data_IF_895264617490
#
_entry.id   IF_895264617490
#
_cell.length_a   1.000
_cell.length_b   1.000
_cell.length_c   1.000
_cell.angle_alpha   90.00
_cell.angle_beta   90.00
_cell.angle_gamma   90.00
#
_symmetry.space_group_name_H-M   'P 1'
#
loop_
_entity.id
_entity.type
_entity.pdbx_description
1 polymer ?
#
# COMPACT_ATOMS: atom_id res chain seq x y z
N UNK A 1 71.09 -10.71 10.54
CA UNK A 1 72.17 -10.99 9.69
C UNK A 1 71.19 -9.98 8.46
N UNK A 2 71.43 -9.12 8.80
CA UNK A 2 72.08 -8.29 7.79
C UNK A 2 72.02 -8.30 6.95
N UNK A 3 71.29 -7.05 5.47
CA UNK A 3 71.80 -5.38 5.67
C UNK A 3 70.75 -4.85 4.54
N UNK A 4 70.11 -3.67 4.94
CA UNK A 4 70.77 -2.52 4.47
C UNK A 4 71.07 -2.41 2.81
N UNK A 5 70.19 -1.50 2.05
CA UNK A 5 70.47 -0.12 1.52
C UNK A 5 69.46 0.32 0.45
N UNK A 6 68.89 1.70 0.42
CA UNK A 6 68.90 2.79 0.28
C UNK A 6 70.14 2.65 -1.04
N UNK A 7 68.72 3.83 -2.26
CA UNK A 7 69.35 5.01 -2.99
C UNK A 7 68.08 5.48 -3.50
N UNK A 8 68.07 6.43 -3.17
CA UNK A 8 67.03 7.36 -3.93
C UNK A 8 68.43 8.02 -5.03
N UNK A 9 68.42 8.56 -6.12
CA UNK A 9 67.88 10.78 -6.37
C UNK A 9 67.15 10.40 -7.70
N UNK A 10 67.17 11.75 -7.24
CA UNK A 10 66.94 12.84 -8.89
C UNK A 10 65.78 13.49 -9.69
N UNK A 11 64.94 14.53 -9.15
CA UNK A 11 64.26 15.72 -10.05
C UNK A 11 64.46 15.15 -11.32
N UNK A 12 63.50 15.36 -12.20
CA UNK A 12 63.19 15.99 -13.30
C UNK A 12 62.39 17.23 -13.33
N UNK A 13 62.45 18.58 -13.48
CA UNK A 13 61.57 19.87 -14.13
C UNK A 13 61.37 19.66 -14.91
N UNK A 14 59.86 19.17 -15.71
CA UNK A 14 59.55 19.58 -16.64
C UNK A 14 58.38 20.80 -16.82
N UNK A 15 58.47 21.83 -16.63
CA UNK A 15 57.15 23.35 -16.95
C UNK A 15 56.90 23.10 -18.07
N UNK A 16 55.20 22.44 -18.12
CA UNK A 16 54.69 22.60 -19.22
C UNK A 16 53.39 23.40 -18.78
N UNK A 17 52.93 24.85 -19.28
CA UNK A 17 51.25 25.16 -19.37
C UNK A 17 50.24 25.04 -19.05
N UNK A 18 49.88 25.17 -18.05
CA UNK A 18 48.10 24.81 -17.70
C UNK A 18 47.71 26.05 -18.57
N UNK A 19 46.76 25.83 -19.65
CA UNK A 19 46.03 27.10 -20.08
C UNK A 19 44.73 26.60 -19.13
N UNK A 20 44.59 28.27 -18.17
CA UNK A 20 42.86 28.34 -17.64
C UNK A 20 42.32 28.16 -19.04
N UNK A 21 41.19 27.07 -18.81
CA UNK A 21 39.85 27.31 -19.78
C UNK A 21 38.79 27.84 -18.93
N UNK A 22 38.58 28.78 -18.65
CA UNK A 22 37.85 29.41 -18.20
C UNK A 22 36.09 28.76 -18.49
N UNK A 23 36.25 27.46 -18.52
CA UNK A 23 34.57 27.01 -19.14
C UNK A 23 33.36 28.01 -18.22
N UNK A 24 32.72 29.19 -18.87
CA UNK A 24 31.68 29.34 -18.39
C UNK A 24 30.41 28.49 -18.00
N UNK A 25 30.20 28.13 -16.69
CA UNK A 25 29.17 27.05 -16.40
C UNK A 25 28.05 28.30 -16.75
N UNK A 26 27.00 28.11 -17.76
CA UNK A 26 25.76 28.42 -18.24
C UNK A 26 24.87 28.45 -16.88
N UNK A 27 24.49 29.22 -15.82
CA UNK A 27 23.24 28.62 -15.36
C UNK A 27 22.83 28.62 -16.07
N UNK A 28 21.70 26.98 -16.41
CA UNK A 28 20.03 27.19 -17.06
C UNK A 28 19.29 26.70 -16.12
N UNK A 29 19.23 27.92 -14.95
CA UNK A 29 18.26 28.24 -14.44
C UNK A 29 16.80 28.23 -14.84
N UNK A 30 15.98 27.91 -15.81
CA UNK A 30 14.75 27.81 -16.94
C UNK A 30 14.36 26.73 -16.12
N UNK A 31 14.61 26.67 -14.81
CA UNK A 31 13.13 25.95 -13.49
C UNK A 31 11.65 26.77 -13.79
N UNK A 32 11.17 27.08 -14.52
CA UNK A 32 9.88 27.72 -14.39
C UNK A 32 9.27 27.98 -12.74
N UNK A 33 9.91 28.62 -12.28
CA UNK A 33 9.48 28.97 -10.78
C UNK A 33 7.93 29.13 -10.93
N UNK A 34 7.01 28.15 -10.75
CA UNK A 34 5.30 28.54 -10.78
C UNK A 34 5.35 29.17 -9.23
N UNK A 35 4.56 30.70 -9.76
CA UNK A 35 4.19 31.03 -8.43
C UNK A 35 2.99 30.89 -7.59
N UNK A 36 2.55 30.99 -6.24
CA UNK A 36 1.01 29.97 -6.16
C UNK A 36 -0.16 31.19 -6.69
N UNK A 37 0.24 31.90 -7.16
CA UNK A 37 -0.90 32.84 -8.64
C UNK A 37 -1.06 32.13 -9.92
N UNK A 38 -0.25 31.32 -10.55
CA UNK A 38 -0.12 30.76 -11.41
C UNK A 38 -0.81 29.73 -11.66
N UNK A 39 -1.49 29.33 -10.47
CA UNK A 39 -2.04 27.95 -10.06
C UNK A 39 -3.61 27.93 -10.45
N UNK A 40 -4.12 28.98 -10.40
CA UNK A 40 -5.94 29.28 -10.51
C UNK A 40 -6.04 29.05 -11.60
N UNK A 41 -5.31 28.79 -13.06
CA UNK A 41 -5.71 28.30 -14.21
C UNK A 41 -5.24 26.90 -14.77
N UNK A 42 -4.58 26.23 -13.96
CA UNK A 42 -4.23 25.03 -14.22
C UNK A 42 -5.20 23.60 -14.70
N UNK A 43 -5.27 23.22 -15.28
CA UNK A 43 -6.38 22.14 -15.47
C UNK A 43 -5.91 20.86 -14.74
N UNK A 44 -6.58 20.59 -13.48
CA UNK A 44 -6.15 20.01 -12.50
C UNK A 44 -7.35 18.74 -13.08
N UNK A 45 -6.42 17.52 -13.20
CA UNK A 45 -7.68 16.81 -13.81
C UNK A 45 -8.07 15.90 -12.09
N UNK A 46 -9.22 15.56 -11.44
CA UNK A 46 -9.57 14.63 -10.64
C UNK A 46 -9.65 13.33 -11.41
N UNK A 47 -9.25 12.30 -12.06
CA UNK A 47 -9.23 11.30 -12.41
C UNK A 47 -7.90 10.64 -12.56
N UNK A 48 -7.39 9.42 -12.61
CA UNK A 48 -6.00 9.44 -13.84
C UNK A 48 -6.33 7.65 -13.30
N UNK A 49 -5.88 7.46 -14.67
CA UNK A 49 -6.09 5.74 -15.05
C UNK A 49 -4.75 5.43 -15.38
N UNK A 50 -4.47 4.50 -14.64
CA UNK A 50 -2.88 3.04 -14.79
C UNK A 50 -3.37 1.74 -15.60
N UNK A 51 -2.72 1.54 -16.26
CA UNK A 51 -2.64 0.25 -16.98
C UNK A 51 -1.20 -0.75 -16.58
N UNK A 52 -1.43 -1.76 -16.62
CA UNK A 52 -0.32 -2.52 -16.27
C UNK A 52 -0.79 -4.24 -16.89
N UNK A 53 0.49 -4.48 -16.74
CA UNK A 53 0.12 -6.10 -17.28
C UNK A 53 0.34 -7.13 -15.70
N UNK A 54 -0.43 -7.84 -15.65
CA UNK A 54 -0.03 -8.75 -15.02
C UNK A 54 1.31 -9.68 -15.43
N UNK A 55 2.58 -9.46 -14.68
CA UNK A 55 3.56 -10.60 -14.95
C UNK A 55 3.75 -11.57 -14.12
N UNK A 56 3.78 -12.65 -14.36
CA UNK A 56 4.20 -14.15 -13.79
C UNK A 56 4.50 -13.73 -12.71
N UNK A 57 5.74 -12.90 -12.95
CA UNK A 57 6.46 -12.64 -11.02
C UNK A 57 5.81 -12.07 -9.90
N UNK A 58 4.00 -11.27 -10.45
CA UNK A 58 3.33 -10.84 -9.63
C UNK A 58 2.20 -12.23 -8.81
N UNK A 59 2.56 -13.31 -9.15
CA UNK A 59 2.10 -13.95 -8.86
C UNK A 59 2.70 -15.22 -7.28
N UNK A 60 2.38 -14.71 -6.51
CA UNK A 60 3.54 -15.02 -4.73
C UNK A 60 3.78 -16.66 -4.89
N UNK A 61 3.01 -18.01 -5.36
CA UNK A 61 3.41 -19.43 -5.78
C UNK A 61 2.73 -20.07 -7.43
N UNK A 62 3.96 -20.97 -7.44
CA UNK A 62 3.83 -21.41 -8.82
C UNK A 62 2.22 -22.21 -8.89
N UNK A 63 1.77 -22.36 -9.96
CA UNK A 63 0.16 -22.76 -9.67
C UNK A 63 -0.74 -21.60 -9.31
N UNK A 64 -0.33 -20.46 -8.60
CA UNK A 64 -1.77 -20.01 -7.98
C UNK A 64 -2.49 -18.97 -9.23
N UNK A 65 -3.81 -19.20 -8.60
CA UNK A 65 -4.58 -18.59 -10.11
C UNK A 65 -4.58 -17.13 -10.10
N UNK A 66 -3.82 -16.72 -9.44
CA UNK A 66 -3.94 -15.00 -10.16
C UNK A 66 -2.95 -14.47 -9.28
N UNK A 67 -2.85 -13.21 -9.66
CA UNK A 67 -1.70 -12.04 -8.90
C UNK A 67 -2.57 -12.44 -7.67
N UNK A 68 -0.84 -11.98 -6.63
CA UNK A 68 -1.65 -11.91 -5.17
C UNK A 68 -2.14 -10.32 -4.59
N UNK A 69 -2.59 -10.85 -3.58
CA UNK A 69 -3.60 -9.27 -3.04
C UNK A 69 -2.58 -7.93 -2.73
N UNK A 70 -1.34 -8.40 -2.44
CA UNK A 70 -0.48 -7.83 -2.09
C UNK A 70 0.39 -6.66 -3.35
N UNK A 71 0.09 -7.49 -4.68
CA UNK A 71 0.91 -6.80 -5.45
C UNK A 71 -0.74 -5.60 -5.63
N UNK A 72 -1.81 -5.84 -5.77
CA UNK A 72 -3.18 -5.19 -6.76
C UNK A 72 -3.17 -4.16 -5.77
N UNK A 73 -2.88 -4.42 -4.20
CA UNK A 73 -2.82 -3.14 -3.72
C UNK A 73 -1.52 -2.10 -3.60
N UNK A 74 -0.21 -2.59 -4.25
CA UNK A 74 0.47 -1.79 -5.13
C UNK A 74 0.52 -0.59 -6.02
N UNK A 75 -0.33 -1.73 -7.21
CA UNK A 75 -0.98 -0.88 -8.06
C UNK A 75 -1.87 -0.13 -7.45
N UNK A 76 -2.91 0.09 -6.77
CA UNK A 76 -3.97 0.97 -6.48
C UNK A 76 -3.15 1.94 -5.83
N UNK A 77 -2.22 1.73 -4.78
CA UNK A 77 -1.51 2.79 -4.32
C UNK A 77 -0.95 3.79 -5.31
N UNK A 78 -0.07 3.55 -6.27
CA UNK A 78 0.55 3.72 -7.43
C UNK A 78 -0.27 4.63 -8.10
N UNK A 79 -1.78 4.03 -8.65
CA UNK A 79 -2.54 4.92 -9.16
C UNK A 79 -3.24 6.26 -8.34
N UNK A 80 -3.50 5.74 -7.37
CA UNK A 80 -3.74 6.68 -6.03
C UNK A 80 -3.01 7.73 -5.91
N UNK A 81 -1.75 7.80 -5.88
CA UNK A 81 -1.07 8.64 -5.42
C UNK A 81 -0.47 9.54 -6.75
N UNK A 82 -0.81 8.68 -8.02
CA UNK A 82 -0.74 9.90 -9.38
C UNK A 82 -1.67 11.05 -9.23
N UNK A 83 -2.82 10.31 -9.30
CA UNK A 83 -3.92 11.28 -8.66
C UNK A 83 -4.23 12.12 -7.42
N UNK A 84 -3.52 11.58 -6.69
CA UNK A 84 -2.97 12.73 -5.31
C UNK A 84 -2.34 13.78 -5.63
N UNK A 85 -1.06 13.53 -6.06
CA UNK A 85 -0.39 14.33 -6.68
C UNK A 85 -0.44 15.55 -7.45
N UNK A 86 -1.51 15.05 -8.67
CA UNK A 86 -1.76 15.56 -9.98
C UNK A 86 -2.78 16.69 -9.41
N UNK A 87 -3.34 16.14 -8.18
CA UNK A 87 -4.26 17.32 -7.94
C UNK A 87 -3.79 18.24 -6.70
N UNK A 88 -3.03 17.97 -5.71
CA UNK A 88 -2.37 18.55 -5.02
C UNK A 88 -1.09 19.24 -5.26
N UNK A 89 -0.78 18.88 -6.09
CA UNK A 89 0.79 19.58 -6.59
C UNK A 89 1.76 19.75 -5.89
N UNK A 90 1.63 18.60 -4.79
CA UNK A 90 2.80 18.82 -3.71
C UNK A 90 3.09 17.11 -3.80
N UNK A 91 4.08 16.74 -3.09
CA UNK A 91 4.62 15.37 -2.38
C UNK A 91 3.10 15.13 -1.59
N UNK A 92 2.99 13.76 -1.56
CA UNK A 92 1.49 13.24 -0.97
C UNK A 92 1.99 11.80 0.04
N UNK A 93 1.39 11.58 0.85
CA UNK A 93 1.59 10.37 1.74
C UNK A 93 0.33 9.86 1.50
N UNK A 94 0.27 8.00 1.65
CA UNK A 94 -0.77 7.05 1.97
C UNK A 94 -0.96 7.04 3.29
N UNK A 95 -2.13 7.53 3.96
CA UNK A 95 -2.61 7.62 5.13
C UNK A 95 -3.61 6.51 5.66
N UNK A 96 -4.60 5.89 4.81
CA UNK A 96 -5.22 4.66 5.48
C UNK A 96 -5.88 4.92 3.54
N UNK A 97 -5.73 3.27 3.85
CA UNK A 97 -6.47 1.99 2.84
C UNK A 97 -7.76 1.89 3.83
N UNK A 98 -8.72 2.13 2.97
CA UNK A 98 -10.24 1.55 3.78
C UNK A 98 -10.51 -0.19 3.17
N UNK A 99 -11.54 -0.42 3.46
CA UNK A 99 -12.56 -1.81 3.05
C UNK A 99 -11.99 -2.20 1.34
N UNK A 100 -11.21 -3.37 1.07
CA UNK A 100 -11.19 -4.23 -0.31
C UNK A 100 -11.73 -5.29 -0.48
N UNK A 101 -12.73 -5.85 -1.17
CA UNK A 101 -12.83 -7.40 -1.40
C UNK A 101 -12.19 -7.88 -2.76
N UNK A 102 -11.84 -8.55 -2.26
CA UNK A 102 -11.17 -9.05 -3.55
C UNK A 102 -11.92 -10.23 -4.63
N UNK A 103 -12.54 -9.72 -4.98
CA UNK A 103 -14.06 -10.48 -5.59
C UNK A 103 -13.85 -11.41 -6.64
N UNK A 104 -12.61 -11.27 -7.88
CA UNK A 104 -12.44 -11.87 -8.90
C UNK A 104 -11.14 -11.92 -8.77
N UNK A 105 -10.49 -13.17 -9.17
CA UNK A 105 -8.88 -13.33 -9.28
C UNK A 105 -8.75 -12.74 -10.69
N UNK A 106 -7.09 -12.11 -10.45
CA UNK A 106 -6.72 -11.79 -11.66
C UNK A 106 -5.58 -12.38 -12.44
N UNK A 107 -6.09 -13.33 -13.07
CA UNK A 107 -4.74 -13.84 -14.01
C UNK A 107 -3.53 -13.24 -14.28
N UNK A 108 -2.78 -14.08 -14.51
CA UNK A 108 -1.32 -13.41 -15.17
C UNK A 108 -1.62 -13.48 -16.23
N UNK A 109 -1.28 -12.71 -17.25
CA UNK A 109 -1.08 -11.79 -18.55
C UNK A 109 -2.25 -11.69 -18.90
N UNK A 110 -2.69 -11.44 -18.02
CA UNK A 110 -4.09 -10.16 -18.02
C UNK A 110 -3.67 -8.54 -18.38
N UNK A 111 -4.01 -7.88 -18.85
CA UNK A 111 -4.00 -6.44 -18.83
C UNK A 111 -4.61 -5.94 -17.48
N UNK A 112 -4.43 -4.99 -16.68
CA UNK A 112 -4.92 -4.87 -15.49
C UNK A 112 -5.11 -2.99 -15.53
N UNK A 113 -6.48 -2.38 -15.32
CA UNK A 113 -6.81 -0.76 -15.50
C UNK A 113 -6.92 -0.24 -14.02
N UNK A 114 -6.41 0.10 -13.31
CA UNK A 114 -6.93 0.97 -12.30
C UNK A 114 -7.09 2.40 -12.45
N UNK A 115 -8.27 2.83 -12.67
CA UNK A 115 -9.16 3.84 -12.06
C UNK A 115 -9.03 4.65 -10.51
N UNK A 116 -8.45 5.79 -10.66
CA UNK A 116 -8.58 6.31 -9.17
C UNK A 116 -9.03 7.99 -10.07
N UNK A 117 -9.57 8.32 -8.77
CA UNK A 117 -10.84 9.46 -9.00
C UNK A 117 -10.76 10.52 -7.07
N UNK A 118 -10.43 11.61 -7.38
CA UNK A 118 -10.70 12.27 -6.13
C UNK A 118 -12.40 11.97 -5.89
N UNK A 119 -12.29 11.82 -4.82
CA UNK A 119 -14.02 11.67 -4.07
C UNK A 119 -14.37 12.87 -3.39
N UNK A 120 -13.41 12.95 -2.29
CA UNK A 120 -13.47 14.36 -1.27
C UNK A 120 -12.35 14.44 -1.12
N UNK A 121 -11.96 15.91 -0.66
CA UNK A 121 -11.01 16.66 -0.25
C UNK A 121 -11.32 17.44 1.16
N UNK A 122 -10.21 17.30 2.09
CA UNK A 122 -10.34 17.67 3.51
C UNK A 122 -9.31 18.33 3.56
N UNK A 123 -8.96 19.17 4.24
CA UNK A 123 -7.96 20.26 4.43
C UNK A 123 -6.84 19.94 3.97
N UNK A 124 -6.44 19.11 4.34
CA UNK A 124 -5.04 18.25 3.67
C UNK A 124 -4.42 16.84 3.20
N UNK A 125 -6.10 16.39 3.34
CA UNK A 125 -6.68 15.00 2.88
C UNK A 125 -7.28 15.06 1.34
N UNK A 126 -6.70 14.04 0.67
CA UNK A 126 -7.85 13.65 -0.84
C UNK A 126 -8.29 12.23 -0.46
N UNK A 127 -9.28 11.80 -0.53
CA UNK A 127 -10.21 10.21 -0.33
C UNK A 127 -10.30 10.40 -1.96
N UNK A 128 -9.63 8.92 -2.30
CA UNK A 128 -9.32 9.00 -3.26
C UNK A 128 -10.41 7.31 -3.91
N UNK A 129 -11.42 7.03 -4.43
CA UNK A 129 -11.63 5.86 -5.35
C UNK A 129 -10.85 5.34 -6.32
N UNK A 130 -10.84 3.95 -6.05
CA UNK A 130 -9.96 3.15 -6.87
C UNK A 130 -10.97 1.78 -7.20
N UNK A 131 -10.88 2.14 -8.65
CA UNK A 131 -11.69 0.44 -9.61
C UNK A 131 -10.64 0.24 -10.08
N UNK A 132 -10.30 -1.15 -9.61
CA UNK A 132 -9.55 -2.40 -10.52
C UNK A 132 -10.35 -3.29 -11.47
N UNK A 133 -9.45 -2.73 -12.85
CA UNK A 133 -10.70 -3.91 -13.70
C UNK A 133 -9.53 -5.00 -14.49
N UNK A 134 -9.88 -6.12 -14.72
CA UNK A 134 -9.09 -6.81 -15.53
C UNK A 134 -9.69 -7.68 -16.81
N UNK A 135 -8.79 -7.33 -17.93
CA UNK A 135 -9.16 -8.18 -19.24
C UNK A 135 -8.25 -9.28 -19.56
N UNK A 136 -8.45 -10.13 -20.00
CA UNK A 136 -7.78 -10.47 -21.36
C UNK A 136 -7.19 -10.07 -22.14
N UNK A 137 -5.80 -9.49 -22.56
CA UNK A 137 -5.83 -8.68 -23.76
C UNK A 137 -6.23 -9.65 -25.02
N UNK A 138 -6.34 -10.55 -25.34
CA UNK A 138 -6.92 -11.21 -26.77
C UNK A 138 -8.38 -10.90 -26.66
N UNK A 139 -8.91 -10.74 -25.86
CA UNK A 139 -10.65 -10.68 -25.98
C UNK A 139 -11.27 -9.19 -25.52
N UNK A 140 -10.06 -8.97 -24.99
CA UNK A 140 -10.11 -7.31 -24.53
C UNK A 140 -11.41 -6.51 -23.64
N UNK A 141 -12.39 -7.46 -23.46
CA UNK A 141 -13.45 -7.19 -22.41
C UNK A 141 -13.02 -6.98 -20.61
N UNK A 142 -13.06 -5.80 -20.25
CA UNK A 142 -12.79 -5.58 -18.91
C UNK A 142 -13.74 -5.92 -17.92
N UNK A 143 -13.28 -6.63 -17.07
CA UNK A 143 -14.54 -6.69 -15.66
C UNK A 143 -13.75 -6.18 -14.37
N UNK A 144 -14.75 -5.93 -13.81
CA UNK A 144 -13.92 -5.58 -12.44
C UNK A 144 -13.66 -6.57 -11.50
N UNK A 145 -12.69 -6.57 -10.59
CA UNK A 145 -11.80 -6.96 -9.60
C UNK A 145 -11.90 -6.94 -8.27
N UNK A 146 -12.16 -5.42 -7.99
CA UNK A 146 -12.45 -4.62 -6.28
C UNK A 146 -12.14 -3.00 -6.64
N UNK A 147 -12.85 -2.79 -5.48
CA UNK A 147 -12.97 -1.30 -5.19
C UNK A 147 -12.19 -1.11 -4.07
N UNK A 148 -11.95 0.03 -4.14
CA UNK A 148 -11.54 0.56 -2.76
C UNK A 148 -11.80 2.23 -2.68
N UNK A 149 -11.27 2.83 -1.08
CA UNK A 149 -10.81 4.34 -0.78
C UNK A 149 -9.79 4.21 -0.30
N UNK A 150 -8.98 4.77 -0.99
CA UNK A 150 -7.75 5.34 0.21
C UNK A 150 -7.58 6.56 0.20
N UNK A 151 -6.79 6.88 1.05
CA UNK A 151 -6.51 8.47 1.73
C UNK A 151 -5.40 8.78 1.71
N UNK A 152 -4.89 9.61 0.79
CA UNK A 152 -3.57 10.57 0.77
C UNK A 152 -3.29 11.72 1.65
N UNK A 153 -2.44 12.26 2.02
CA UNK A 153 -2.72 13.48 2.54
C UNK A 153 -1.13 14.09 1.88
N UNK A 154 -1.65 15.39 1.85
CA UNK A 154 -0.47 15.95 1.25
C UNK A 154 0.31 16.97 2.09
N UNK A 155 1.52 17.13 1.63
CA UNK A 155 2.69 17.46 2.51
C UNK A 155 3.46 18.59 2.03
N UNK A 156 4.36 19.30 2.88
CA UNK A 156 5.11 20.49 2.35
C UNK A 156 6.37 20.05 2.42
N UNK A 157 6.96 21.14 2.01
CA UNK A 157 8.73 20.47 2.18
C UNK A 157 9.23 20.15 3.76
N UNK A 158 8.82 20.63 4.77
CA UNK A 158 8.97 20.05 5.71
C UNK A 158 8.27 19.06 6.12
N UNK A 159 7.80 17.99 5.87
CA UNK A 159 6.82 16.86 5.28
C UNK A 159 5.86 17.30 6.57
N UNK A 160 5.28 19.02 6.93
CA UNK A 160 3.62 19.19 7.45
C UNK A 160 2.40 18.77 6.78
N UNK A 161 1.53 18.50 6.97
CA UNK A 161 0.53 18.55 6.08
C UNK A 161 0.20 19.60 5.53
N UNK A 162 -0.04 19.76 3.86
CA UNK A 162 -0.25 20.99 3.49
C UNK A 162 -1.58 21.07 2.87
N UNK A 163 -2.33 22.00 2.62
CA UNK A 163 -3.17 22.57 2.30
C UNK A 163 -3.54 21.67 0.73
N UNK A 164 -4.32 21.45 0.36
CA UNK A 164 -5.10 21.29 -0.74
C UNK A 164 -6.20 21.68 -1.81
N UNK A 165 -6.30 22.34 -2.93
CA UNK A 165 -7.44 22.77 -3.17
C UNK A 165 -8.79 21.68 -2.49
N UNK A 166 -9.90 22.15 -2.85
CA UNK A 166 -11.42 22.15 -2.61
C UNK A 166 -11.85 21.34 -4.01
N UNK A 167 -11.62 20.28 -4.34
CA UNK A 167 -12.76 19.40 -4.49
C UNK A 167 -14.17 19.24 -4.85
N UNK A 168 -14.64 19.51 -5.94
CA UNK A 168 -16.71 20.08 -5.55
C UNK A 168 -17.03 19.49 -7.14
N UNK A 169 -17.51 18.45 -7.00
CA UNK A 169 -18.39 17.62 -7.94
C UNK A 169 -19.47 18.26 -8.83
N UNK A 170 -19.19 18.07 -10.27
CA UNK A 170 -19.63 18.93 -10.84
C UNK A 170 -20.71 17.97 -11.24
N UNK A 171 -20.74 16.91 -11.26
CA UNK A 171 -21.60 15.59 -11.95
C UNK A 171 -22.71 14.78 -10.77
N UNK A 172 -23.37 13.76 -11.28
CA UNK A 172 -24.88 13.51 -10.20
C UNK A 172 -24.07 12.42 -9.50
N UNK A 173 -22.56 11.56 -10.72
CA UNK A 173 -22.63 10.32 -10.19
C UNK A 173 -20.56 11.07 -9.23
N UNK A 174 -20.50 11.83 -9.71
CA UNK A 174 -19.44 12.69 -8.45
C UNK A 174 -19.79 13.19 -7.33
N UNK A 175 -20.77 13.82 -7.04
CA UNK A 175 -22.10 13.70 -5.75
C UNK A 175 -21.86 12.65 -5.03
N UNK A 176 -22.88 11.38 -6.08
CA UNK A 176 -22.76 10.22 -5.00
C UNK A 176 -21.95 9.78 -4.69
N UNK A 177 -20.56 9.66 -5.59
CA UNK A 177 -19.42 9.12 -4.81
C UNK A 177 -18.60 9.91 -3.62
N UNK A 178 -18.97 10.97 -3.58
CA UNK A 178 -18.77 11.89 -2.16
C UNK A 178 -19.24 11.39 -1.14
N UNK A 179 -20.57 10.87 -1.07
CA UNK A 179 -21.55 11.30 -0.34
C UNK A 179 -21.12 9.76 0.72
N UNK A 180 -20.73 8.81 -0.81
CA UNK A 180 -20.31 7.41 -0.73
C UNK A 180 -19.15 7.43 0.83
N UNK A 181 -18.23 8.36 0.42
CA UNK A 181 -16.37 8.23 0.74
C UNK A 181 -17.44 8.96 2.31
N UNK A 182 -18.18 10.25 2.45
CA UNK A 182 -18.05 11.01 3.46
C UNK A 182 -18.92 9.91 4.33
N UNK A 183 -19.68 8.93 4.18
CA UNK A 183 -20.59 7.66 4.28
C UNK A 183 -19.61 6.77 5.28
N UNK A 184 -18.02 6.76 4.63
CA UNK A 184 -17.11 5.68 5.70
C UNK A 184 -16.54 6.60 6.56
N UNK A 185 -16.46 7.74 7.01
CA UNK A 185 -15.66 8.54 8.11
C UNK A 185 -15.79 7.87 8.95
N UNK A 186 -16.86 8.08 9.55
CA UNK A 186 -17.74 7.35 10.69
C UNK A 186 -17.08 6.07 10.93
N UNK A 187 -17.08 5.18 10.34
CA UNK A 187 -16.72 3.32 10.47
C UNK A 187 -15.06 3.37 10.53
N UNK A 188 -14.64 4.27 9.26
CA UNK A 188 -13.33 4.19 9.52
C UNK A 188 -12.89 4.63 11.71
N UNK A 189 -13.25 5.74 11.54
CA UNK A 189 -12.62 6.09 13.14
C UNK A 189 -13.39 5.13 13.96
N UNK A 190 -14.33 4.16 13.89
CA UNK A 190 -14.55 2.99 14.83
C UNK A 190 -13.76 2.22 14.76
N UNK A 191 -13.29 1.63 13.79
CA UNK A 191 -12.43 0.77 13.41
C UNK A 191 -11.39 1.12 13.88
N UNK A 192 -10.61 2.36 13.82
CA UNK A 192 -9.40 2.63 14.69
C UNK A 192 -9.98 2.57 15.76
N UNK A 193 -10.44 3.39 16.40
CA UNK A 193 -10.31 3.41 17.41
C UNK A 193 -10.65 1.61 18.20
N UNK A 194 -11.48 0.74 17.91
CA UNK A 194 -11.25 -0.78 17.97
C UNK A 194 -9.99 -1.28 18.05
N UNK A 195 -9.19 -0.84 16.39
CA UNK A 195 -7.79 -1.40 16.44
C UNK A 195 -6.78 -0.72 17.86
N UNK A 196 -6.87 0.14 17.71
CA UNK A 196 -5.91 0.98 18.79
C UNK A 196 -6.40 0.29 20.00
N UNK A 197 -7.16 -0.38 20.52
CA UNK A 197 -7.82 -0.77 22.16
C UNK A 197 -7.05 -1.98 22.32
N UNK A 198 -6.39 -2.74 21.22
CA UNK A 198 -5.88 -4.39 21.09
C UNK A 198 -4.49 -4.07 21.63
N UNK A 199 -3.92 -4.93 22.51
CA UNK A 199 -2.94 -5.04 22.50
C UNK A 199 -2.55 -6.70 22.00
N UNK A 200 -1.15 -6.93 22.05
CA UNK A 200 -0.41 -8.30 21.53
C UNK A 200 0.90 -8.34 22.17
N UNK A 201 0.51 -9.64 22.67
CA UNK A 201 1.88 -10.24 23.58
C UNK A 201 2.17 -11.60 23.67
N UNK A 202 2.92 -12.18 23.88
CA UNK A 202 3.53 -13.69 23.43
C UNK A 202 2.51 -14.54 24.91
N UNK A 203 1.67 -13.82 25.58
CA UNK A 203 0.89 -14.93 25.99
C UNK A 203 -0.52 -15.25 24.87
N UNK A 204 0.01 -15.09 23.82
CA UNK A 204 -1.22 -15.70 22.98
C UNK A 204 -0.77 -17.30 22.52
N UNK A 205 -1.39 -18.26 22.62
CA UNK A 205 -1.45 -19.05 21.82
C UNK A 205 -1.67 -19.18 19.69
N UNK A 206 -2.26 -18.51 19.67
CA UNK A 206 -2.63 -17.78 18.65
C UNK A 206 -1.47 -18.27 17.52
N UNK A 207 -1.20 -18.91 16.44
CA UNK A 207 -0.10 -19.23 15.27
C UNK A 207 0.37 -17.46 15.10
N UNK A 208 1.29 -17.42 15.28
CA UNK A 208 2.36 -16.36 14.09
C UNK A 208 3.41 -16.21 13.07
N UNK A 209 3.51 -14.81 12.58
CA UNK A 209 4.82 -15.54 11.89
C UNK A 209 5.32 -13.96 11.79
N UNK A 210 6.44 -14.40 12.03
CA UNK A 210 7.02 -12.64 12.11
C UNK A 210 8.31 -12.60 10.87
N UNK A 211 8.33 -11.72 10.33
CA UNK A 211 9.90 -11.35 9.10
C UNK A 211 10.71 -10.10 9.24
N UNK A 212 11.53 -10.23 9.51
CA UNK A 212 12.69 -9.14 9.67
C UNK A 212 13.05 -9.04 8.61
N UNK A 213 13.95 -7.69 7.85
CA UNK A 213 14.49 -7.29 6.86
C UNK A 213 14.60 -6.11 6.83
N UNK A 214 15.95 -5.43 6.07
CA UNK A 214 16.30 -3.69 6.48
C UNK A 214 15.42 -3.57 4.21
N UNK A 215 14.98 -2.14 4.98
CA UNK A 215 13.87 -1.78 3.61
C UNK A 215 15.39 -1.41 2.51
N UNK A 216 14.83 -1.83 1.05
CA UNK A 216 16.15 -1.66 0.28
C UNK A 216 16.29 -0.29 -0.51
N UNK A 217 16.80 0.16 -0.76
CA UNK A 217 16.93 1.22 -1.55
C UNK A 217 15.57 1.41 -2.69
N UNK A 218 15.52 0.39 -3.35
CA UNK A 218 14.10 -0.52 -4.17
C UNK A 218 13.17 0.10 -4.00
N UNK A 219 12.95 0.09 -2.79
CA UNK A 219 11.45 0.03 -2.13
C UNK A 219 11.21 1.80 -2.02
N UNK A 220 11.91 2.55 -2.27
CA UNK A 220 11.83 4.12 -2.29
C UNK A 220 10.75 4.70 -3.28
N UNK A 221 9.82 5.23 -2.53
CA UNK A 221 8.94 6.36 -2.88
C UNK A 221 9.86 7.78 -3.40
N UNK A 222 9.05 8.67 -4.24
CA UNK A 222 9.90 10.05 -4.53
C UNK A 222 10.20 11.03 -3.24
N UNK A 223 9.51 10.88 -1.84
CA UNK A 223 10.03 11.58 -1.28
C UNK A 223 11.00 10.83 -0.04
N UNK A 224 11.44 9.47 -0.85
CA UNK A 224 12.60 8.98 0.32
C UNK A 224 12.27 8.20 1.10
N UNK A 225 11.11 7.58 1.24
CA UNK A 225 10.27 6.88 2.21
C UNK A 225 10.05 5.46 1.58
N UNK A 226 9.83 4.26 2.26
CA UNK A 226 9.37 3.34 1.47
C UNK A 226 7.52 3.57 0.98
N UNK A 227 7.54 2.95 -0.10
CA UNK A 227 6.33 3.49 -0.65
C UNK A 227 5.23 2.36 -0.06
N UNK A 228 3.91 3.05 -0.31
CA UNK A 228 3.29 2.62 0.73
C UNK A 228 2.58 1.20 0.27
N UNK A 229 2.24 1.03 -1.39
CA UNK A 229 2.24 -0.45 -1.92
C UNK A 229 3.14 -1.02 -1.39
N UNK A 230 4.25 -1.08 -1.95
CA UNK A 230 5.78 -2.00 -1.14
C UNK A 230 5.10 -2.76 0.26
N UNK A 231 5.05 -1.79 0.99
CA UNK A 231 4.91 -2.09 2.44
C UNK A 231 3.32 -2.77 2.73
N UNK A 232 2.29 -2.64 1.51
CA UNK A 232 1.27 -3.72 1.75
C UNK A 232 1.43 -4.35 1.28
N UNK A 233 2.54 -4.70 0.44
CA UNK A 233 3.08 -6.22 -0.21
C UNK A 233 3.36 -7.12 0.96
N UNK A 234 4.43 -6.55 1.80
CA UNK A 234 5.33 -7.40 2.89
C UNK A 234 4.36 -7.73 3.77
N UNK A 235 2.91 -6.68 4.39
CA UNK A 235 1.81 -7.15 4.84
C UNK A 235 0.78 -8.23 4.56
N UNK A 236 0.47 -8.57 3.04
CA UNK A 236 0.00 -9.24 1.87
C UNK A 236 0.88 -10.87 2.46
N UNK A 237 2.37 -10.95 1.65
CA UNK A 237 3.10 -11.57 1.94
C UNK A 237 3.21 -12.53 3.77
N UNK A 238 3.32 -11.69 4.44
CA UNK A 238 3.21 -12.23 6.22
C UNK A 238 2.31 -12.81 6.23
N UNK A 239 1.18 -12.36 6.05
CA UNK A 239 -0.42 -12.80 6.40
C UNK A 239 -0.35 -14.58 5.63
N UNK A 240 -0.07 -13.97 4.11
CA UNK A 240 -0.06 -15.56 3.51
C UNK A 240 0.85 -16.58 3.69
N UNK A 241 1.68 -16.32 4.44
CA UNK A 241 2.69 -17.15 5.09
C UNK A 241 2.17 -18.36 6.00
N UNK A 242 1.26 -17.23 7.26
CA UNK A 242 0.95 -17.46 8.58
C UNK A 242 -0.38 -18.03 8.52
N UNK A 243 -1.22 -18.04 7.19
CA UNK A 243 -2.44 -18.65 6.55
C UNK A 243 -2.05 -20.27 6.28
N UNK A 244 -1.38 -19.96 5.48
CA UNK A 244 -0.31 -21.18 4.92
C UNK A 244 0.29 -21.88 5.64
N UNK A 245 1.03 -21.95 7.09
CA UNK A 245 1.87 -22.63 8.03
C UNK A 245 0.35 -23.07 9.05
N UNK A 246 -0.39 -22.45 9.02
CA UNK A 246 -2.03 -22.81 9.40
C UNK A 246 -2.59 -23.46 9.21
N UNK A 247 -2.91 -23.45 7.63
CA UNK A 247 -3.88 -24.35 6.90
C UNK A 247 -3.59 -25.29 6.43
N UNK A 248 -2.09 -26.00 5.95
CA UNK A 248 -1.20 -26.74 5.57
C UNK A 248 -1.81 -26.66 3.98
N UNK A 249 -2.42 -25.71 3.48
CA UNK A 249 -2.83 -25.20 2.28
C UNK A 249 -2.69 -24.38 0.96
N UNK A 250 -2.79 -23.90 0.11
CA UNK A 250 -2.57 -22.63 -0.55
C UNK A 250 -3.68 -21.79 0.22
N UNK A 251 -2.89 -20.13 0.28
CA UNK A 251 -4.27 -19.41 0.71
C UNK A 251 -4.25 -18.47 -0.11
N UNK A 252 -5.56 -17.06 -0.46
CA UNK A 252 -5.76 -16.39 -1.09
C UNK A 252 -6.25 -15.19 -0.23
N UNK A 253 -5.48 -14.26 -0.45
CA UNK A 253 -6.85 -13.05 0.08
C UNK A 253 -8.32 -12.80 -0.43
N UNK A 254 -9.00 -12.70 0.28
CA UNK A 254 -10.59 -12.29 0.17
C UNK A 254 -11.00 -10.97 0.67
N UNK A 255 -9.93 -10.47 1.57
CA UNK A 255 -10.61 -9.28 2.25
C UNK A 255 -9.17 -8.35 2.75
N UNK A 256 -9.19 -7.45 2.67
CA UNK A 256 -8.32 -6.24 3.48
C UNK A 256 -8.54 -5.25 3.65
N UNK A 257 -8.14 -4.59 4.71
CA UNK A 257 -8.86 -3.43 5.05
C UNK A 257 -8.09 -3.09 6.39
N UNK A 258 -9.07 -1.50 6.73
CA UNK A 258 -8.44 -1.04 7.99
C UNK A 258 -6.68 -0.81 7.95
N UNK A 259 -6.02 -0.50 6.83
CA UNK A 259 -4.74 -0.40 6.57
C UNK A 259 -4.71 1.07 6.97
N UNK A 260 -3.64 1.39 8.42
CA UNK A 260 -3.71 2.40 8.84
C UNK A 260 -2.10 2.60 8.73
N UNK A 261 -1.61 4.20 8.45
CA UNK A 261 -0.18 4.28 7.80
C UNK A 261 -0.18 5.32 9.05
N UNK A 262 0.68 4.97 10.52
CA UNK A 262 1.23 6.21 11.68
C UNK A 262 2.36 7.05 11.13
N UNK A 263 3.35 6.32 10.82
CA UNK A 263 4.71 6.80 10.83
C UNK A 263 4.97 6.20 8.99
N UNK A 264 5.96 6.94 8.71
CA UNK A 264 6.79 6.38 7.22
C UNK A 264 7.48 5.48 7.60
N UNK A 265 8.00 4.52 6.84
CA UNK A 265 9.27 3.58 6.84
C UNK A 265 10.46 4.35 6.33
N UNK A 266 11.46 4.17 6.70
CA UNK A 266 12.55 5.11 5.92
C UNK A 266 13.62 4.19 5.20
N UNK A 267 13.85 4.43 4.10
CA UNK A 267 15.24 3.36 3.78
C UNK A 267 15.98 3.34 4.61
N UNK A 268 16.50 1.92 5.27
CA UNK A 268 17.56 1.65 5.84
C UNK A 268 17.12 1.23 7.37
N UNK A 269 15.76 1.39 7.17
CA UNK A 269 15.01 0.49 8.54
C UNK A 269 15.18 -0.44 8.77
N UNK A 270 14.84 -1.27 10.02
CA UNK A 270 15.19 -2.67 10.15
C UNK A 270 12.96 -2.28 10.29
N UNK A 271 12.79 -3.34 9.54
CA UNK A 271 11.33 -3.80 9.68
C UNK A 271 10.95 -5.44 9.72
N UNK A 272 9.69 -5.06 10.59
CA UNK A 272 9.74 -6.12 11.30
C UNK A 272 7.89 -6.33 10.75
N UNK A 273 7.36 -7.31 10.45
CA UNK A 273 6.02 -7.63 9.98
C UNK A 273 5.89 -8.65 10.50
N UNK A 274 4.90 -8.55 11.61
CA UNK A 274 3.96 -9.76 12.58
C UNK A 274 2.76 -9.67 12.26
N UNK A 275 2.50 -11.13 11.71
CA UNK A 275 1.15 -11.48 11.24
C UNK A 275 0.87 -12.55 12.49
N UNK A 276 -0.21 -12.13 12.47
CA UNK A 276 -1.61 -13.39 13.86
C UNK A 276 -2.75 -13.37 13.42
N UNK A 277 -2.50 -14.83 12.76
CA UNK A 277 -3.76 -16.10 12.77
C UNK A 277 -5.05 -15.39 14.17
N UNK A 278 -6.22 -14.62 14.05
CA UNK A 278 -6.76 -14.26 15.55
C UNK A 278 -8.18 -14.66 15.15
N UNK A 279 -8.71 -15.34 14.06
CA UNK A 279 -9.86 -15.85 14.45
C UNK A 279 -10.08 -16.73 12.84
N UNK A 280 -10.60 -18.05 13.52
CA UNK A 280 -11.33 -18.70 11.73
C UNK A 280 -12.62 -19.41 11.82
N UNK A 281 -13.23 -19.09 11.02
CA UNK A 281 -14.83 -19.20 10.54
C UNK A 281 -14.84 -20.06 9.68
N UNK A 282 -15.72 -20.80 9.53
CA UNK A 282 -15.97 -22.10 8.53
C UNK A 282 -14.86 -22.33 7.17
N UNK A 283 -14.55 -21.20 6.40
CA UNK A 283 -13.82 -21.39 5.24
C UNK A 283 -12.62 -20.03 5.32
N UNK A 284 -13.05 -19.16 6.40
CA UNK A 284 -11.89 -18.08 6.38
C UNK A 284 -10.84 -17.61 7.67
N UNK A 285 -10.08 -17.36 7.67
CA UNK A 285 -8.97 -17.44 8.64
C UNK A 285 -8.70 -15.71 8.68
N UNK A 286 -9.19 -14.48 9.40
CA UNK A 286 -8.53 -13.76 9.98
C UNK A 286 -7.51 -13.93 10.38
N UNK A 287 -6.09 -12.64 9.86
CA UNK A 287 -4.93 -12.38 10.58
C UNK A 287 -5.00 -10.81 10.68
N UNK A 288 -4.32 -10.14 11.78
CA UNK A 288 -4.08 -9.45 11.85
C UNK A 288 -2.74 -8.86 11.80
N UNK A 289 -1.86 -7.90 11.29
CA UNK A 289 -0.34 -7.62 10.62
C UNK A 289 -0.14 -6.24 11.30
N UNK A 290 0.57 -6.35 12.02
CA UNK A 290 1.83 -4.85 12.87
C UNK A 290 3.14 -5.23 11.72
N UNK A 291 3.03 -3.55 10.74
CA UNK A 291 4.84 -3.72 10.57
C UNK A 291 5.08 -2.76 11.59
N UNK A 292 6.37 -2.98 12.01
CA UNK A 292 7.40 -2.26 12.62
C UNK A 292 8.04 -1.55 12.12
N UNK A 293 8.85 -0.45 12.40
CA UNK A 293 10.12 -0.37 11.36
C UNK A 293 11.02 0.68 12.44
N UNK A 294 12.13 1.16 12.50
CA UNK A 294 13.03 1.90 12.99
C UNK A 294 14.20 1.72 12.63
N UNK A 295 15.51 2.45 13.38
CA UNK A 295 16.90 2.56 13.41
C UNK A 295 17.02 1.31 13.43
N UNK A 296 17.94 0.06 12.75
CA UNK A 296 18.50 -1.07 13.29
C UNK A 296 19.67 -0.67 14.25
N UNK A 297 20.66 0.58 14.45
CA UNK A 297 20.87 0.81 15.45
C UNK A 297 20.47 0.91 17.09
N UNK A 298 19.43 0.92 17.48
CA UNK A 298 18.71 1.64 17.99
C UNK A 298 17.98 -0.03 19.17
N UNK A 299 18.11 -1.28 18.72
CA UNK A 299 17.96 -2.63 18.99
C UNK A 299 16.61 -2.87 18.91
N UNK A 300 16.35 -4.28 19.39
CA UNK A 300 15.44 -4.62 18.93
C UNK A 300 13.55 -4.15 19.81
N UNK A 301 14.11 -3.76 20.62
CA UNK A 301 13.30 -3.38 21.92
C UNK A 301 12.20 -1.97 21.88
N UNK A 302 12.99 -1.29 20.15
CA UNK A 302 12.09 0.00 20.09
C UNK A 302 11.35 0.03 18.87
N UNK A 303 11.03 -0.97 18.09
CA UNK A 303 10.89 -0.77 16.69
C UNK A 303 8.90 -0.42 16.84
N UNK A 304 8.76 1.16 17.00
CA UNK A 304 7.15 1.66 16.71
C UNK A 304 6.42 1.01 15.43
N UNK A 305 5.21 0.75 16.14
CA UNK A 305 4.30 0.13 15.07
C UNK A 305 4.05 1.54 13.98
N UNK A 306 4.42 0.70 12.44
CA UNK A 306 4.14 2.05 11.50
C UNK A 306 2.96 1.95 10.97
N UNK A 307 2.76 0.70 10.23
CA UNK A 307 1.32 0.17 9.84
C UNK A 307 0.26 -0.89 10.88
N UNK A 308 -0.92 -1.08 10.80
CA UNK A 308 -1.58 -2.16 10.99
C UNK A 308 -2.38 -2.33 9.87
N UNK A 309 -3.02 -3.42 10.11
CA UNK A 309 -3.88 -3.84 8.79
C UNK A 309 -4.59 -5.28 9.62
N UNK A 310 -5.38 -5.52 8.96
CA UNK A 310 -6.55 -6.59 9.01
C UNK A 310 -6.72 -7.37 7.37
N UNK A 311 -6.49 -8.62 7.87
CA UNK A 311 -6.76 -9.03 6.24
C UNK A 311 -7.69 -11.06 6.76
N UNK A 312 -8.23 -11.18 5.61
CA UNK A 312 -8.71 -12.13 5.32
C UNK A 312 -8.85 -12.46 4.37
N UNK A 313 -7.96 -14.24 4.87
CA UNK A 313 -7.89 -15.38 3.46
C UNK A 313 -8.66 -16.86 3.36
N UNK A 314 -9.03 -17.45 2.57
CA UNK A 314 -9.48 -18.90 2.17
C UNK A 314 -8.53 -19.73 2.00
N UNK A 315 -8.53 -21.28 2.66
CA UNK A 315 -7.64 -21.64 1.92
C UNK A 315 -8.47 -22.78 0.12
N UNK A 316 -7.79 -23.07 -0.24
CA UNK A 316 -8.35 -23.12 -1.66
C UNK A 316 -7.49 -24.32 -2.08
N UNK A 317 -7.92 -25.47 -2.50
CA UNK A 317 -7.72 -26.22 -3.80
C UNK A 317 -6.77 -26.27 -4.94
N UNK A 318 -6.43 -27.07 -6.01
CA UNK A 318 -5.71 -27.11 -6.97
C UNK A 318 -6.72 -26.01 -8.02
N UNK A 319 -7.58 -26.10 -7.80
CA UNK A 319 -8.75 -25.75 -9.42
C UNK A 319 -9.08 -23.94 -7.95
N UNK A 320 -8.75 -23.99 -7.10
CA UNK A 320 -9.40 -22.72 -6.40
C UNK A 320 -10.55 -22.67 -5.92
N UNK A 321 -11.01 -23.80 -5.25
CA UNK A 321 -12.59 -23.70 -5.04
C UNK A 321 -12.29 -23.80 -3.18
N UNK A 322 -12.88 -23.00 -2.57
CA UNK A 322 -12.46 -22.63 -1.18
C UNK A 322 -12.79 -23.89 -0.46
N UNK A 323 -11.76 -24.63 0.21
CA UNK A 323 -11.76 -25.29 0.82
C UNK A 323 -12.32 -25.05 2.82
N UNK A 324 -12.75 -26.38 3.92
CA UNK A 324 -12.39 -25.82 5.17
C UNK A 324 -11.78 -25.59 5.10
N UNK A 325 -11.52 -24.31 6.55
CA UNK A 325 -10.27 -23.63 7.43
C UNK A 325 -10.31 -24.51 8.64
N UNK A 326 -8.79 -25.29 8.87
CA UNK A 326 -8.68 -25.69 9.82
C UNK A 326 -9.45 -24.74 11.19
N UNK A 327 -9.85 -24.85 12.29
CA UNK A 327 -10.32 -24.27 13.33
C UNK A 327 -9.27 -24.01 14.40
N UNK A 328 -9.34 -22.77 14.55
CA UNK A 328 -8.14 -22.08 15.83
C UNK A 328 -9.56 -22.04 16.79
N UNK A 329 -8.80 -22.77 18.07
CA UNK A 329 -9.64 -22.92 19.37
C UNK A 329 -8.70 -21.82 20.07
N UNK A 330 -9.44 -20.60 20.62
CA UNK A 330 -8.83 -19.94 21.86
C UNK A 330 -8.64 -20.56 23.18
N UNK A 331 -7.52 -20.22 23.50
CA UNK A 331 -7.05 -20.64 25.10
C UNK A 331 -6.71 -19.90 26.18
N UNK A 332 -6.10 -19.01 25.80
CA UNK A 332 -6.36 -17.54 26.41
C UNK A 332 -6.87 -16.73 26.73
N UNK A 333 -6.55 -15.75 27.69
CA UNK A 333 -7.57 -14.68 28.04
C UNK A 333 -7.30 -13.47 26.45
N UNK A 334 -6.26 -13.52 26.37
CA UNK A 334 -5.91 -13.10 25.02
C UNK A 334 -6.48 -13.04 23.48
N UNK A 335 -6.44 -14.55 23.89
CA UNK A 335 -7.03 -15.26 22.05
C UNK A 335 -8.35 -15.32 22.35
N UNK A 336 -8.86 -15.36 23.21
CA UNK A 336 -10.57 -15.07 23.29
C UNK A 336 -10.74 -13.25 23.27
N UNK A 337 -9.91 -12.14 23.70
CA UNK A 337 -10.13 -11.22 23.20
C UNK A 337 -9.83 -10.64 22.09
N UNK A 338 -8.63 -11.02 21.50
CA UNK A 338 -8.60 -10.90 19.93
C UNK A 338 -9.98 -11.66 18.96
N UNK A 339 -10.36 -12.77 19.48
CA UNK A 339 -11.49 -13.29 18.23
C UNK A 339 -12.83 -12.36 18.77
N UNK A 340 -13.00 -12.16 19.87
CA UNK A 340 -13.91 -10.42 20.14
C UNK A 340 -14.11 -9.63 19.51
N UNK A 341 -12.59 -9.10 19.31
CA UNK A 341 -12.30 -7.83 18.26
C UNK A 341 -12.49 -8.48 16.97
N UNK A 342 -11.95 -9.39 16.57
CA UNK A 342 -12.44 -9.87 14.60
C UNK A 342 -13.76 -9.91 14.87
N UNK A 343 -14.61 -9.99 15.50
CA UNK A 343 -15.86 -9.96 15.49
C UNK A 343 -16.45 -8.71 15.59
N UNK A 344 -15.75 -8.41 16.59
CA UNK A 344 -16.17 -6.61 16.98
C UNK A 344 -16.20 -5.79 15.32
N UNK A 345 -15.07 -5.58 14.58
CA UNK A 345 -14.42 -5.38 13.40
C UNK A 345 -15.38 -5.78 12.57
N UNK A 346 -16.22 -6.58 12.40
CA UNK A 346 -16.74 -7.12 11.36
C UNK A 346 -18.46 -6.88 11.42
N UNK A 347 -18.82 -6.73 12.90
CA UNK A 347 -20.02 -5.87 12.84
C UNK A 347 -19.76 -4.68 12.92
N UNK A 348 -19.26 -3.96 13.27
CA UNK A 348 -18.90 -2.49 12.54
C UNK A 348 -18.96 -2.45 11.15
N UNK A 349 -18.58 -3.00 10.19
CA UNK A 349 -18.47 -3.06 8.96
C UNK A 349 -19.70 -3.20 8.75
N UNK A 350 -20.93 -3.82 9.23
CA UNK A 350 -22.15 -4.27 8.72
C UNK A 350 -23.24 -2.99 9.40
N UNK A 351 -22.69 -2.82 10.67
CA UNK A 351 -23.53 -1.61 11.22
C UNK A 351 -24.00 -0.53 10.56
N UNK A 352 -22.09 -0.24 9.98
CA UNK A 352 -22.43 1.30 9.43
C UNK A 352 -22.86 1.21 8.03
N UNK A 353 -23.21 0.10 7.21
CA UNK A 353 -23.51 -0.32 6.19
C UNK A 353 -23.13 1.12 5.36
N UNK A 354 -21.98 1.69 4.80
CA UNK A 354 -21.43 2.38 3.65
C UNK A 354 -22.06 2.01 2.64
N UNK A 355 -22.66 3.57 2.12
CA UNK A 355 -22.84 3.10 0.48
C UNK A 355 -21.91 2.91 -0.63
N UNK A 356 -22.33 1.85 -1.60
CA UNK A 356 -21.16 1.32 -2.68
C UNK A 356 -20.25 2.57 -3.32
N UNK A 357 -19.01 2.44 -3.35
CA UNK A 357 -18.22 3.26 -3.79
C UNK A 357 -18.71 3.85 -5.12
N UNK A 358 -18.96 2.38 -6.19
CA UNK A 358 -19.31 2.27 -7.81
C UNK A 358 -20.01 1.87 -7.57
N UNK A 359 -21.09 1.99 -8.38
CA UNK A 359 -22.61 1.12 -8.57
C UNK A 359 -22.39 -0.13 -9.35
N UNK A 360 -22.82 -0.84 -8.64
CA UNK A 360 -22.88 -2.43 -9.22
C UNK A 360 -23.31 -2.97 -10.36
N UNK A 361 -22.67 -1.78 -11.31
CA UNK A 361 -23.36 -2.03 -12.74
C UNK A 361 -21.87 -3.17 -13.44
N UNK A 362 -22.45 -4.15 -14.00
CA UNK A 362 -22.21 -5.12 -14.33
C UNK A 362 -21.47 -4.47 -15.69
N UNK A 363 -21.30 -3.53 -15.98
CA UNK A 363 -20.88 -3.17 -17.59
C UNK A 363 -18.96 -3.64 -17.80
N UNK A 364 -19.45 -4.86 -18.43
CA UNK A 364 -18.24 -5.06 -19.09
C UNK A 364 -17.86 -3.66 -20.28
N UNK A 365 -16.86 -3.36 -20.32
CA UNK A 365 -16.53 -2.64 -21.54
C UNK A 365 -15.39 -3.42 -22.12
N UNK A 366 -15.33 -3.15 -23.96
CA UNK A 366 -14.31 -3.43 -24.60
C UNK A 366 -13.17 -2.61 -24.86
N UNK A 367 -12.34 -2.72 -25.18
CA UNK A 367 -10.98 -1.92 -25.77
C UNK A 367 -11.81 -1.09 -26.33
N UNK A 368 -12.01 0.27 -26.06
CA UNK A 368 -12.16 1.24 -27.13
C UNK A 368 -10.87 2.48 -27.42
N UNK A 369 -10.72 2.46 -28.22
CA UNK A 369 -9.90 2.73 -29.00
C UNK A 369 -9.74 4.05 -28.46
#
# INVERSE_FOLDING_TARGET
MTNTSSDTPENNKNTENTEHVSGNATDNSNNPTYTDDDMEGTNRSPEVTLRFLAAPTDVLMAGAMGVHGGRVLEWIDKAAYACAVGWARSYCVTAYVGHIHFTRPIPSGHMVEVRSRIAYTGRSSMHIVNEVWSADPREGVFTRACDCLVIFVSMDENRKPKKVPTYVPTTDEGRRVEAAALSRVQLRRAIEEEMLRQTYTENSTAPELTNRFLAKPTDVNWGGNVHGGTAMQWIDEAATACTMAWSGERTTAVYAGGIRFYRPVQIGDLVEVNARLIRTDRRSMTVMVHLRAGDPREGKGNLPVAIHASMTYVAVDLDGNPLQARQFVPETNEDKRLVEHAITLRRLRSDYEPRPLVEPHNRDFKFTE
#
